data_IF_859972551376
#
_entry.id   IF_859972551376
#
_cell.length_a   1.000
_cell.length_b   1.000
_cell.length_c   1.000
_cell.angle_alpha   90.00
_cell.angle_beta   90.00
_cell.angle_gamma   90.00
#
_symmetry.space_group_name_H-M   'P 1'
#
loop_
_entity.id
_entity.type
_entity.pdbx_description
1 polymer ?
#
# COMPACT_ATOMS: atom_id res chain seq x y z
N UNK A 1 25.95 12.44 -20.65
CA UNK A 1 26.62 11.35 -21.85
C UNK A 1 26.40 10.40 -21.21
N UNK A 2 26.04 9.37 -22.06
CA UNK A 2 25.39 8.21 -21.79
C UNK A 2 26.65 7.23 -20.78
N UNK A 3 26.36 6.49 -20.28
CA UNK A 3 27.53 5.78 -19.45
C UNK A 3 28.10 4.60 -20.77
N UNK A 4 28.54 4.14 -20.88
CA UNK A 4 29.47 2.39 -21.80
C UNK A 4 28.55 1.50 -21.35
N UNK A 5 28.01 0.65 -22.17
CA UNK A 5 27.29 -0.48 -22.13
C UNK A 5 27.57 -1.70 -21.42
N UNK A 6 28.89 -1.36 -21.32
CA UNK A 6 30.39 -2.70 -20.67
C UNK A 6 30.65 -2.30 -19.50
N UNK A 7 29.71 -1.74 -18.36
CA UNK A 7 30.46 -1.08 -16.88
C UNK A 7 28.89 -2.00 -16.20
N UNK A 8 29.48 -2.71 -15.52
CA UNK A 8 28.21 -3.37 -14.75
C UNK A 8 27.56 -2.34 -13.93
N UNK A 9 26.27 -1.79 -13.82
CA UNK A 9 24.90 -1.22 -12.88
C UNK A 9 24.68 -2.06 -11.76
N UNK A 10 24.08 -0.80 -10.72
CA UNK A 10 23.63 -1.73 -9.63
C UNK A 10 22.21 0.07 -9.92
N UNK A 11 20.83 -0.97 -9.39
CA UNK A 11 19.80 0.01 -9.29
C UNK A 11 19.07 -0.13 -8.02
N UNK A 12 18.58 0.83 -7.25
CA UNK A 12 18.01 0.64 -6.07
C UNK A 12 16.60 2.14 -6.48
N UNK A 13 15.86 0.84 -6.39
CA UNK A 13 14.21 1.09 -6.55
C UNK A 13 13.64 1.08 -5.29
N UNK A 14 12.90 2.51 -5.01
CA UNK A 14 12.21 2.43 -4.02
C UNK A 14 10.56 2.95 -4.13
N UNK A 15 9.51 2.32 -3.65
CA UNK A 15 8.07 2.77 -4.42
C UNK A 15 7.31 3.20 -2.94
N UNK A 16 6.83 4.35 -2.82
CA UNK A 16 6.16 4.60 -1.83
C UNK A 16 4.81 4.18 -1.67
N UNK A 17 4.08 3.38 -2.78
CA UNK A 17 3.09 3.32 -2.82
C UNK A 17 3.13 1.92 -1.65
N UNK A 18 2.47 1.29 -1.26
CA UNK A 18 1.05 1.80 -0.67
C UNK A 18 0.37 2.86 0.27
N UNK A 19 1.40 3.23 0.95
CA UNK A 19 1.71 4.30 2.31
C UNK A 19 0.73 5.57 1.46
N UNK A 20 -0.12 5.45 2.81
CA UNK A 20 -1.59 6.65 2.48
C UNK A 20 -1.00 7.96 1.78
N UNK A 21 -1.70 8.74 1.35
CA UNK A 21 -3.39 8.57 0.61
C UNK A 21 -3.30 7.29 0.22
N UNK A 22 -4.25 6.62 0.53
CA UNK A 22 -5.44 5.34 -0.49
C UNK A 22 -5.67 6.03 -1.42
N UNK A 23 -5.26 5.88 -2.89
CA UNK A 23 -5.33 6.54 -3.89
C UNK A 23 -4.80 5.70 -5.09
N UNK A 24 -6.05 4.54 -5.40
CA UNK A 24 -5.64 3.46 -6.51
C UNK A 24 -5.29 4.05 -7.67
N UNK A 25 -4.56 4.15 -8.65
CA UNK A 25 -4.62 3.84 -10.20
C UNK A 25 -5.88 3.19 -10.12
N UNK A 26 -6.88 4.19 -11.42
CA UNK A 26 -7.99 4.34 -11.76
C UNK A 26 -8.38 2.64 -12.29
N UNK A 27 -7.54 1.79 -13.01
CA UNK A 27 -8.04 0.53 -13.62
C UNK A 27 -7.68 -0.37 -12.50
N UNK A 28 -6.71 -0.70 -11.60
CA UNK A 28 -6.73 -1.00 -10.50
C UNK A 28 -8.05 -1.23 -9.43
N UNK A 29 -8.27 0.26 -9.08
CA UNK A 29 -9.29 0.75 -8.63
C UNK A 29 -10.56 -0.02 -9.02
N UNK A 30 -10.99 0.26 -10.12
CA UNK A 30 -12.57 -0.42 -10.78
C UNK A 30 -12.01 -2.18 -10.70
N UNK A 31 -11.04 -2.51 -11.16
CA UNK A 31 -11.03 -4.17 -10.62
C UNK A 31 -11.44 -4.30 -9.17
N UNK A 32 -10.79 -3.80 -8.26
CA UNK A 32 -11.25 -4.16 -7.13
C UNK A 32 -12.53 -3.25 -6.16
N UNK A 33 -13.16 -2.75 -7.47
CA UNK A 33 -14.15 -1.94 -6.73
C UNK A 33 -15.60 -2.83 -6.08
N UNK A 34 -16.04 -4.27 -6.77
CA UNK A 34 -16.72 -4.85 -5.95
C UNK A 34 -16.10 -5.90 -4.84
N UNK A 35 -14.94 -5.96 -4.91
CA UNK A 35 -14.59 -6.82 -3.97
C UNK A 35 -14.54 -7.04 -2.90
N UNK A 36 -14.91 -8.63 -2.63
CA UNK A 36 -15.35 -8.81 -1.21
C UNK A 36 -13.82 -9.01 -0.12
N UNK A 37 -13.79 -7.75 0.55
CA UNK A 37 -12.66 -8.00 1.18
C UNK A 37 -12.99 -8.63 3.01
N UNK A 38 -12.78 -9.76 3.40
CA UNK A 38 -12.67 -10.01 4.92
C UNK A 38 -12.22 -9.16 5.74
N UNK A 39 -12.88 -8.96 6.70
CA UNK A 39 -12.53 -7.37 7.68
C UNK A 39 -11.72 -9.02 8.77
N UNK A 40 -9.92 -8.95 8.80
CA UNK A 40 -9.39 -9.66 9.97
C UNK A 40 -9.26 -8.79 11.16
N UNK A 41 -9.87 -8.24 11.64
CA UNK A 41 -9.12 -6.67 12.64
C UNK A 41 -10.78 -6.03 13.40
N UNK A 42 -11.83 -6.78 13.77
CA UNK A 42 -12.90 -6.24 14.05
C UNK A 42 -12.97 -5.11 15.67
N UNK A 43 -11.93 -5.49 16.02
CA UNK A 43 -11.64 -5.11 17.68
C UNK A 43 -10.61 -4.29 17.22
N UNK A 44 -10.87 -2.86 18.30
CA UNK A 44 -9.61 -2.00 19.04
C UNK A 44 -9.04 -2.64 19.85
N UNK A 45 -7.81 -2.54 19.96
CA UNK A 45 -6.36 -3.28 20.81
C UNK A 45 -7.14 -3.18 22.42
N UNK A 46 -6.86 -3.47 23.25
CA UNK A 46 -6.67 -3.63 24.57
C UNK A 46 -5.89 -2.30 25.13
N UNK A 47 -5.98 -1.52 25.90
CA UNK A 47 -5.32 -0.63 26.97
C UNK A 47 -4.39 -2.01 27.33
N UNK A 48 -3.42 -1.76 27.79
CA UNK A 48 -2.71 -2.65 28.89
C UNK A 48 -1.84 -2.75 30.05
N UNK A 49 -1.56 -0.68 29.69
CA UNK A 49 -0.67 -0.34 30.55
C UNK A 49 -0.89 1.19 30.18
N UNK A 50 -0.22 2.00 30.76
CA UNK A 50 -0.29 3.90 31.36
C UNK A 50 0.52 3.96 29.59
N UNK A 51 1.30 3.61 29.01
CA UNK A 51 2.08 3.73 28.01
C UNK A 51 1.54 3.22 27.01
N UNK A 52 0.86 1.86 27.20
CA UNK A 52 0.28 1.50 25.90
C UNK A 52 -1.08 2.51 25.96
N UNK A 53 -1.64 3.21 26.60
CA UNK A 53 -2.71 4.08 26.47
C UNK A 53 -2.57 5.15 25.28
N UNK A 54 -1.24 5.65 26.13
CA UNK A 54 -0.78 6.84 25.49
C UNK A 54 -0.35 6.90 24.06
N UNK A 55 0.04 5.54 23.73
CA UNK A 55 -0.03 4.95 22.40
C UNK A 55 -1.05 5.24 21.49
N UNK A 56 -1.74 4.51 22.07
CA UNK A 56 -3.22 4.28 21.51
C UNK A 56 -3.87 5.40 21.41
N UNK A 57 -4.03 6.50 22.38
CA UNK A 57 -4.50 7.74 22.05
C UNK A 57 -3.65 8.60 20.93
N UNK A 58 -2.51 8.63 21.10
CA UNK A 58 -1.84 9.21 19.77
C UNK A 58 -2.48 8.85 18.54
N UNK A 59 -2.34 7.20 18.27
CA UNK A 59 -2.49 6.80 17.20
C UNK A 59 -3.85 6.50 16.39
N UNK A 60 -4.48 6.54 17.95
CA UNK A 60 -6.23 7.18 17.67
C UNK A 60 -6.46 8.38 16.48
N UNK A 61 -6.05 9.34 17.48
CA UNK A 61 -5.96 10.95 16.89
C UNK A 61 -5.15 11.00 15.52
N UNK A 62 -3.73 10.42 15.17
CA UNK A 62 -3.01 10.82 13.90
C UNK A 62 -4.05 10.00 12.43
N UNK A 63 -4.92 8.86 13.25
CA UNK A 63 -5.32 7.78 11.81
C UNK A 63 -6.80 8.61 12.01
N UNK A 64 -7.54 9.43 12.75
CA UNK A 64 -8.39 9.94 12.79
C UNK A 64 -9.60 8.59 12.75
N UNK A 65 -9.58 7.55 13.91
CA UNK A 65 -9.89 6.47 14.03
C UNK A 65 -11.66 6.48 13.96
N UNK A 66 -11.71 7.29 14.69
CA UNK A 66 -13.24 7.50 15.41
C UNK A 66 -14.15 7.92 13.49
N UNK A 67 -13.64 8.08 12.34
CA UNK A 67 -14.50 8.18 10.87
C UNK A 67 -14.39 6.84 10.41
N UNK A 68 -13.16 6.27 10.75
CA UNK A 68 -13.40 5.02 9.80
C UNK A 68 -14.66 3.76 10.35
N UNK A 69 -15.64 3.73 9.83
CA UNK A 69 -16.73 3.35 9.88
C UNK A 69 -16.18 1.87 8.88
N UNK A 70 -16.90 0.47 9.08
CA UNK A 70 -16.62 -0.85 8.40
C UNK A 70 -16.73 -0.38 7.04
N UNK A 71 -17.43 -0.04 6.18
CA UNK A 71 -17.85 0.80 4.64
C UNK A 71 -16.08 1.54 4.55
N UNK A 72 -16.08 3.12 5.22
CA UNK A 72 -15.10 3.62 4.81
C UNK A 72 -13.36 2.43 5.45
N UNK A 73 -13.39 1.52 6.06
CA UNK A 73 -12.34 0.69 5.64
C UNK A 73 -12.08 0.11 4.84
N UNK A 74 -13.44 -0.80 4.28
CA UNK A 74 -13.46 -1.53 3.46
C UNK A 74 -13.24 -0.80 1.68
N UNK A 75 -13.48 0.67 2.18
CA UNK A 75 -13.52 1.15 0.34
C UNK A 75 -11.67 1.57 0.49
N UNK A 76 -11.46 1.74 1.91
CA UNK A 76 -9.80 2.18 1.80
C UNK A 76 -9.02 0.76 1.14
N UNK A 77 -9.47 -0.47 1.95
CA UNK A 77 -8.73 -1.98 1.65
C UNK A 77 -8.74 -2.38 -0.15
N UNK A 78 -9.63 -2.13 -0.09
CA UNK A 78 -9.98 -1.50 -2.21
C UNK A 78 -9.23 -0.87 -3.07
N UNK A 79 -8.61 0.13 -2.40
CA UNK A 79 -7.66 1.56 -2.56
C UNK A 79 -6.37 0.75 -2.26
N UNK A 80 -6.25 0.20 -1.35
CA UNK A 80 -4.88 -0.46 -1.10
C UNK A 80 -4.60 -1.53 -1.84
N UNK A 81 -5.32 -2.31 -2.04
CA UNK A 81 -4.60 -3.42 -3.02
C UNK A 81 -5.16 -2.81 -4.53
N UNK A 82 -5.36 -1.95 -4.78
CA UNK A 82 -5.38 -1.35 -5.92
C UNK A 82 -3.78 -0.86 -5.65
N UNK A 83 -3.46 -0.13 -5.11
CA UNK A 83 -2.21 -0.42 -5.37
C UNK A 83 -1.08 -0.43 -5.56
N UNK A 84 -1.49 -1.54 -4.32
CA UNK A 84 -0.50 -2.71 -4.52
C UNK A 84 -0.22 -3.60 -5.85
N UNK A 85 -1.37 -3.79 -6.61
CA UNK A 85 -1.20 -4.35 -7.87
C UNK A 85 -0.91 -3.14 -8.91
N UNK A 86 -0.58 -2.11 -8.65
CA UNK A 86 0.12 -1.62 -9.41
C UNK A 86 1.64 -1.34 -9.56
N UNK A 87 2.49 -1.84 -8.23
CA UNK A 87 3.70 -2.09 -8.01
C UNK A 87 3.88 -3.50 -8.66
N UNK A 88 3.45 -4.39 -8.13
CA UNK A 88 2.96 -5.72 -9.08
C UNK A 88 3.55 -5.44 -10.50
N UNK A 89 2.24 -4.86 -11.33
CA UNK A 89 2.39 -4.63 -12.62
C UNK A 89 3.91 -4.01 -12.64
N UNK A 90 4.14 -2.59 -12.17
CA UNK A 90 5.57 -2.21 -12.40
C UNK A 90 6.67 -3.07 -12.09
N UNK A 91 6.76 -4.11 -11.42
CA UNK A 91 7.75 -5.22 -11.30
C UNK A 91 7.60 -5.57 -12.59
N UNK A 92 6.56 -6.59 -12.78
CA UNK A 92 6.54 -7.25 -13.90
C UNK A 92 6.90 -6.30 -15.68
N UNK A 93 6.65 -5.25 -15.40
CA UNK A 93 7.29 -4.22 -16.81
C UNK A 93 8.71 -4.49 -16.32
N UNK A 94 9.56 -4.09 -15.24
CA UNK A 94 10.52 -4.23 -15.23
C UNK A 94 11.16 -5.74 -15.72
N UNK A 95 10.86 -6.65 -14.45
CA UNK A 95 11.48 -7.96 -15.44
C UNK A 95 11.52 -7.74 -17.01
N UNK A 96 10.49 -8.10 -17.32
CA UNK A 96 10.14 -7.83 -18.70
C UNK A 96 10.82 -7.41 -19.44
N UNK A 97 11.33 -6.31 -19.49
CA UNK A 97 12.28 -5.18 -19.83
C UNK A 97 13.61 -5.77 -19.49
N UNK A 98 14.40 -6.35 -18.71
CA UNK A 98 15.13 -7.19 -18.19
C UNK A 98 15.55 -7.88 -19.26
N UNK A 99 14.53 -9.00 -19.32
CA UNK A 99 14.30 -10.31 -20.34
C UNK A 99 14.40 -9.91 -21.62
N UNK A 100 13.79 -8.72 -22.19
CA UNK A 100 13.81 -8.50 -23.29
C UNK A 100 15.53 -7.77 -24.09
N UNK A 101 16.12 -7.37 -23.07
CA UNK A 101 17.52 -6.64 -23.02
C UNK A 101 19.17 -7.94 -22.98
N UNK A 102 18.44 -9.04 -21.75
CA UNK A 102 19.43 -10.10 -22.19
C UNK A 102 19.21 -10.49 -23.21
#
# INVERSE_FOLDING_TARGET
GRQPSDRPWFMHLSFVQPHVPLIGDPIWADHYAGAQIERTAPAEPVTENEAWAQHLMFMRRHSQSHMMTDEFVLAGARQYYAMVSLIDQRIGDLLAQLERQG
#
